data_IF_980803361637
#
_entry.id   IF_980803361637
#
_cell.length_a   1.000
_cell.length_b   1.000
_cell.length_c   1.000
_cell.angle_alpha   90.00
_cell.angle_beta   90.00
_cell.angle_gamma   90.00
#
_symmetry.space_group_name_H-M   'P 1'
#
loop_
_entity.id
_entity.type
_entity.pdbx_description
1 polymer ?
#
# COMPACT_ATOMS: atom_id res chain seq x y z
N UNK A 1 57.91 -5.32 8.10
CA UNK A 1 57.88 -6.85 6.94
C UNK A 1 56.35 -7.16 7.31
N UNK A 2 55.40 -7.07 5.86
CA UNK A 2 54.17 -7.15 5.73
C UNK A 2 53.89 -9.06 6.15
N UNK A 3 53.51 -9.15 7.25
CA UNK A 3 52.50 -10.37 7.02
C UNK A 3 51.21 -10.39 6.97
N UNK A 4 50.40 -10.86 5.87
CA UNK A 4 48.76 -10.51 5.58
C UNK A 4 47.92 -11.75 6.64
N UNK A 5 47.09 -11.06 7.23
CA UNK A 5 46.35 -11.50 7.70
C UNK A 5 45.22 -11.76 6.51
N UNK A 6 44.80 -13.72 6.34
CA UNK A 6 43.77 -14.16 5.66
C UNK A 6 42.51 -14.55 6.11
N UNK A 7 41.79 -14.08 6.58
CA UNK A 7 40.38 -14.05 6.52
C UNK A 7 39.45 -15.57 6.14
N UNK A 8 39.73 -16.71 6.47
CA UNK A 8 38.93 -17.92 5.76
C UNK A 8 37.56 -17.79 5.83
N UNK A 9 36.93 -17.35 4.59
CA UNK A 9 35.29 -17.73 4.50
C UNK A 9 35.10 -19.33 4.62
N UNK A 10 34.38 -19.56 5.44
CA UNK A 10 33.79 -20.82 5.86
C UNK A 10 32.75 -21.28 4.91
N UNK A 11 32.63 -22.06 4.17
CA UNK A 11 31.48 -22.01 3.11
C UNK A 11 30.76 -23.47 3.60
N UNK A 12 29.35 -22.79 3.91
CA UNK A 12 28.55 -24.10 4.09
C UNK A 12 27.37 -24.68 3.22
N UNK A 13 28.16 -25.72 2.56
CA UNK A 13 27.26 -26.41 2.11
C UNK A 13 25.65 -26.87 2.52
N UNK A 14 24.65 -26.35 2.27
CA UNK A 14 23.17 -27.19 2.63
C UNK A 14 22.95 -28.21 1.68
N UNK A 15 23.69 -29.75 1.86
CA UNK A 15 22.89 -30.82 0.68
C UNK A 15 20.93 -30.96 0.78
N UNK A 16 20.38 -30.60 0.00
CA UNK A 16 18.78 -30.80 0.21
C UNK A 16 19.05 -32.79 -0.13
N UNK A 17 18.11 -33.30 0.92
CA UNK A 17 17.44 -34.66 0.46
C UNK A 17 16.47 -34.66 0.01
N UNK A 18 15.90 -34.81 -1.14
CA UNK A 18 14.84 -35.44 -2.29
C UNK A 18 14.68 -36.87 -1.89
N UNK A 19 12.90 -37.45 -1.41
CA UNK A 19 12.20 -38.63 -1.61
C UNK A 19 10.77 -37.71 -1.78
N UNK A 20 9.88 -38.42 -2.58
CA UNK A 20 9.60 -39.20 -3.69
C UNK A 20 8.88 -40.18 -3.66
N UNK A 21 7.77 -39.97 -4.28
CA UNK A 21 6.61 -40.41 -5.12
C UNK A 21 5.21 -40.16 -3.96
N UNK A 22 4.43 -40.22 -4.78
CA UNK A 22 3.83 -40.51 -5.87
C UNK A 22 1.79 -40.99 -6.15
N UNK A 23 1.44 -40.57 -6.94
CA UNK A 23 -0.20 -40.67 -7.37
C UNK A 23 -1.38 -40.14 -5.98
N UNK A 24 -2.51 -39.27 -6.63
CA UNK A 24 -3.13 -39.65 -8.08
C UNK A 24 -4.55 -39.91 -7.17
N UNK A 25 -5.41 -39.06 -7.87
CA UNK A 25 -6.81 -39.34 -7.27
C UNK A 25 -7.61 -38.36 -7.60
N UNK A 26 -8.57 -38.33 -8.40
CA UNK A 26 -9.45 -37.21 -9.00
C UNK A 26 -11.08 -38.12 -8.41
N UNK A 27 -11.53 -36.96 -7.23
CA UNK A 27 -13.02 -36.68 -7.33
C UNK A 27 -13.58 -35.09 -7.29
N UNK A 28 -14.04 -34.85 -8.24
CA UNK A 28 -15.11 -33.69 -7.92
C UNK A 28 -16.63 -33.58 -7.01
N UNK A 29 -16.80 -33.08 -6.24
CA UNK A 29 -18.09 -33.29 -5.82
C UNK A 29 -18.69 -31.23 -5.63
N UNK A 30 -19.41 -31.31 -6.57
CA UNK A 30 -20.39 -30.49 -6.90
C UNK A 30 -21.90 -30.89 -6.12
N UNK A 31 -21.77 -30.15 -4.94
CA UNK A 31 -23.03 -30.21 -4.18
C UNK A 31 -24.30 -28.95 -4.79
N UNK A 32 -24.94 -28.91 -5.87
CA UNK A 32 -26.26 -28.16 -5.85
C UNK A 32 -27.33 -28.75 -4.97
N UNK A 33 -28.21 -27.46 -4.48
CA UNK A 33 -29.72 -27.53 -4.24
C UNK A 33 -30.16 -26.43 -4.36
N UNK A 34 -31.29 -26.65 -5.51
CA UNK A 34 -32.25 -25.69 -5.74
C UNK A 34 -33.17 -25.75 -4.55
N UNK A 35 -33.99 -24.05 -4.45
CA UNK A 35 -35.00 -24.14 -4.86
C UNK A 35 -35.59 -22.45 -4.80
N UNK A 36 -35.90 -22.11 -6.37
CA UNK A 36 -36.92 -21.11 -6.63
C UNK A 36 -38.15 -20.56 -5.83
N UNK A 37 -37.75 -19.19 -6.40
CA UNK A 37 -39.26 -18.63 -6.60
C UNK A 37 -40.03 -18.34 -5.15
N UNK A 38 -40.38 -17.32 -5.08
CA UNK A 38 -41.35 -16.11 -6.23
C UNK A 38 -41.83 -14.93 -5.68
N UNK A 39 -41.74 -13.65 -6.28
CA UNK A 39 -42.90 -12.34 -6.25
C UNK A 39 -43.30 -11.83 -5.13
N UNK A 40 -43.31 -10.33 -5.12
CA UNK A 40 -43.80 -9.15 -5.44
C UNK A 40 -45.36 -8.74 -5.19
N UNK A 41 -45.58 -8.17 -3.97
CA UNK A 41 -46.62 -6.60 -4.40
C UNK A 41 -46.54 -6.28 -3.56
N UNK A 42 -46.33 -4.57 -3.48
CA UNK A 42 -47.48 -3.52 -2.41
C UNK A 42 -48.36 -4.11 -1.65
N UNK A 43 -49.04 -2.95 -0.20
CA UNK A 43 -49.78 -1.99 -1.01
C UNK A 43 -49.32 -1.37 0.49
N UNK A 44 -50.19 0.14 0.48
CA UNK A 44 -49.94 1.84 0.86
C UNK A 44 -51.13 1.31 2.25
N UNK A 45 -50.73 2.12 3.25
CA UNK A 45 -52.10 2.62 3.70
C UNK A 45 -51.63 3.71 4.52
N UNK A 46 -52.03 5.41 4.45
CA UNK A 46 -52.38 6.13 6.00
C UNK A 46 -52.48 5.75 6.85
N UNK A 47 -51.54 6.85 7.83
CA UNK A 47 -52.75 7.54 8.86
C UNK A 47 -52.44 8.56 9.63
N UNK A 48 -52.65 9.64 9.38
CA UNK A 48 -52.23 10.98 10.35
C UNK A 48 -53.18 11.14 11.92
N UNK A 49 -52.95 11.18 13.28
CA UNK A 49 -53.88 12.17 13.64
C UNK A 49 -52.57 13.17 14.38
N UNK A 50 -53.51 14.35 14.35
CA UNK A 50 -53.43 15.83 14.52
C UNK A 50 -54.63 16.25 15.54
N UNK A 51 -53.90 16.51 16.80
CA UNK A 51 -55.04 17.69 17.55
C UNK A 51 -55.30 17.98 19.10
N UNK A 52 -54.13 18.76 19.69
CA UNK A 52 -54.59 20.14 20.16
C UNK A 52 -56.02 20.04 21.08
N UNK A 53 -55.31 20.30 22.64
CA UNK A 53 -55.83 21.46 22.92
C UNK A 53 -55.66 21.57 24.46
N UNK A 54 -55.23 23.33 24.52
CA UNK A 54 -54.88 24.14 25.45
C UNK A 54 -55.61 24.00 26.57
N UNK A 55 -55.06 24.36 28.04
CA UNK A 55 -55.34 25.73 29.00
C UNK A 55 -55.39 25.39 30.19
N UNK A 56 -54.16 25.71 31.00
CA UNK A 56 -55.11 26.77 31.78
C UNK A 56 -53.60 27.46 32.86
N UNK A 57 -53.82 28.68 33.30
CA UNK A 57 -52.73 28.76 34.06
C UNK A 57 -53.17 29.04 35.69
N UNK A 58 -52.02 29.13 36.57
CA UNK A 58 -52.69 30.29 37.56
C UNK A 58 -50.77 30.23 38.58
N UNK A 59 -50.25 30.90 38.49
CA UNK A 59 -49.29 32.39 39.33
C UNK A 59 -48.51 31.57 40.01
N UNK A 60 -46.96 31.79 40.32
CA UNK A 60 -46.58 32.24 41.54
C UNK A 60 -45.46 31.94 42.78
N UNK A 61 -43.98 32.14 42.36
CA UNK A 61 -43.29 32.63 42.80
C UNK A 61 -41.77 32.93 42.59
N UNK A 62 -41.64 34.32 43.34
CA UNK A 62 -40.03 34.84 43.00
C UNK A 62 -38.99 34.14 43.66
N UNK A 63 -37.84 34.02 43.38
CA UNK A 63 -36.62 33.44 43.98
C UNK A 63 -35.34 33.67 42.91
N UNK A 64 -34.85 35.05 43.40
CA UNK A 64 -33.79 35.71 42.95
C UNK A 64 -32.81 34.43 42.88
N UNK A 65 -31.61 34.00 42.52
CA UNK A 65 -30.53 33.20 42.46
C UNK A 65 -30.01 33.85 41.22
N UNK A 66 -28.75 35.04 41.49
CA UNK A 66 -27.95 35.48 40.73
C UNK A 66 -26.45 34.70 40.64
N UNK A 67 -26.72 33.57 39.77
CA UNK A 67 -25.65 32.82 39.80
C UNK A 67 -25.18 33.19 38.50
N UNK A 68 -23.76 33.50 38.79
CA UNK A 68 -22.67 34.14 37.46
C UNK A 68 -22.29 32.76 37.20
N UNK A 69 -22.72 32.27 36.16
CA UNK A 69 -22.19 31.07 35.48
C UNK A 69 -21.00 31.54 34.42
N UNK A 70 -19.99 31.45 35.30
CA UNK A 70 -18.35 31.54 34.97
C UNK A 70 -18.42 30.37 33.60
N UNK A 71 -19.08 30.60 32.50
CA UNK A 71 -18.54 30.12 31.11
C UNK A 71 -16.98 29.78 30.58
N UNK A 72 -16.40 28.90 31.12
CA UNK A 72 -15.13 28.46 30.92
C UNK A 72 -15.74 27.78 29.56
N UNK A 73 -15.52 28.60 28.26
CA UNK A 73 -15.03 28.22 26.90
C UNK A 73 -13.56 27.34 27.06
N UNK A 74 -13.76 26.41 27.59
CA UNK A 74 -12.90 25.41 27.41
C UNK A 74 -13.06 24.62 25.70
N UNK A 75 -12.65 25.45 24.64
CA UNK A 75 -12.21 24.99 23.31
C UNK A 75 -11.52 23.29 23.88
N UNK A 76 -12.06 22.50 23.97
CA UNK A 76 -11.59 20.87 23.84
C UNK A 76 -11.78 21.06 22.77
N UNK A 77 -10.19 21.08 22.26
CA UNK A 77 -10.05 20.14 20.91
C UNK A 77 -10.41 18.82 20.79
N UNK A 78 -11.13 18.23 19.93
CA UNK A 78 -11.77 16.95 20.07
C UNK A 78 -10.66 16.12 19.53
N UNK A 79 -10.34 15.52 20.67
CA UNK A 79 -9.29 14.48 20.33
C UNK A 79 -9.58 13.45 19.45
N UNK A 80 -8.25 13.28 18.35
CA UNK A 80 -8.10 12.49 17.40
C UNK A 80 -8.60 11.17 17.64
N UNK A 81 -9.20 10.26 17.03
CA UNK A 81 -9.08 8.73 16.59
C UNK A 81 -7.64 8.09 16.85
N UNK A 82 -7.53 6.96 18.00
CA UNK A 82 -6.54 6.52 17.93
C UNK A 82 -6.06 5.83 16.62
N UNK A 83 -6.59 5.12 15.93
CA UNK A 83 -6.88 4.38 15.18
C UNK A 83 -7.78 4.85 13.82
N UNK A 84 -7.48 4.37 12.62
CA UNK A 84 -8.38 5.18 11.48
C UNK A 84 -8.53 3.88 10.43
N UNK A 85 -9.08 3.44 9.74
CA UNK A 85 -9.15 3.04 8.16
C UNK A 85 -9.06 3.51 7.25
N UNK A 86 -8.19 3.83 6.41
CA UNK A 86 -7.54 3.95 5.09
C UNK A 86 -8.50 3.32 3.69
N UNK A 87 -8.68 4.05 2.77
CA UNK A 87 -8.75 3.25 1.54
C UNK A 87 -7.90 4.14 0.75
N UNK A 88 -6.97 2.90 0.29
CA UNK A 88 -5.88 3.20 -0.59
C UNK A 88 -6.43 2.41 -2.18
N UNK A 89 -6.44 3.65 -3.34
CA UNK A 89 -6.87 3.18 -4.72
C UNK A 89 -5.29 3.39 -5.42
N UNK A 90 -4.54 2.02 -6.08
CA UNK A 90 -3.40 2.22 -6.94
C UNK A 90 -3.98 2.57 -8.29
N UNK A 91 -3.68 3.37 -9.05
CA UNK A 91 -4.47 3.16 -10.28
C UNK A 91 -3.35 3.76 -11.60
N UNK A 92 -2.85 2.54 -12.23
CA UNK A 92 -2.04 2.96 -13.35
C UNK A 92 -2.19 4.14 -14.86
N UNK A 93 -2.05 4.88 -15.06
CA UNK A 93 -0.76 5.89 -16.34
C UNK A 93 -0.28 4.87 -17.44
N UNK A 94 0.42 4.03 -16.72
CA UNK A 94 1.45 3.06 -17.84
C UNK A 94 1.06 2.68 -19.23
N UNK A 95 0.97 3.12 -20.16
CA UNK A 95 0.32 2.30 -21.21
C UNK A 95 1.46 2.48 -22.66
N UNK A 96 1.23 1.74 -23.39
CA UNK A 96 1.64 1.82 -24.58
C UNK A 96 1.92 3.44 -25.23
N UNK A 97 0.52 4.08 -25.40
CA UNK A 97 0.10 5.09 -26.15
C UNK A 97 1.14 6.59 -25.83
N UNK A 98 1.29 6.17 -23.95
CA UNK A 98 2.14 7.42 -23.81
C UNK A 98 3.92 6.90 -22.85
N UNK A 99 3.88 5.77 -23.17
CA UNK A 99 5.13 5.31 -22.73
C UNK A 99 5.59 4.00 -24.10
N UNK A 100 5.75 4.52 -25.27
CA UNK A 100 5.57 3.55 -26.07
C UNK A 100 7.29 3.04 -26.19
N UNK A 101 7.77 3.51 -25.61
CA UNK A 101 9.89 3.10 -25.97
C UNK A 101 9.64 1.65 -25.84
N UNK A 102 9.83 1.20 -26.41
CA UNK A 102 9.96 -0.86 -25.51
C UNK A 102 8.64 -1.39 -25.01
N UNK A 103 7.51 -0.72 -25.01
CA UNK A 103 6.89 -0.88 -24.48
C UNK A 103 6.31 -2.76 -24.29
N UNK A 104 6.47 -3.15 -23.24
CA UNK A 104 6.18 -4.97 -22.75
C UNK A 104 4.37 -5.02 -23.04
N UNK A 105 4.24 -5.91 -23.99
CA UNK A 105 3.26 -6.54 -24.42
C UNK A 105 1.82 -6.99 -22.84
N UNK A 106 3.17 -8.05 -21.73
CA UNK A 106 2.58 -8.06 -20.47
C UNK A 106 2.41 -6.87 -19.27
N UNK A 107 2.96 -6.22 -19.69
CA UNK A 107 2.94 -4.82 -18.73
C UNK A 107 1.58 -5.16 -17.49
N UNK A 108 2.65 -5.15 -16.31
CA UNK A 108 1.64 -4.87 -15.18
C UNK A 108 2.60 -4.69 -13.86
N UNK A 109 1.77 -4.79 -12.85
CA UNK A 109 2.27 -4.42 -11.66
C UNK A 109 2.08 -5.20 -10.60
N UNK A 110 3.38 -5.68 -9.93
CA UNK A 110 3.11 -7.01 -9.39
C UNK A 110 2.17 -7.00 -7.99
N UNK A 111 1.99 -7.92 -7.12
CA UNK A 111 1.13 -7.92 -6.08
C UNK A 111 1.38 -6.48 -5.02
N UNK A 112 0.83 -5.50 -4.71
CA UNK A 112 1.51 -4.88 -3.41
C UNK A 112 1.65 -5.50 -2.07
N UNK A 113 2.78 -4.82 -1.48
CA UNK A 113 3.45 -5.18 -0.40
C UNK A 113 3.90 -3.98 0.31
N UNK A 114 3.19 -3.89 1.90
CA UNK A 114 3.66 -2.51 2.65
C UNK A 114 3.31 -2.83 4.29
N UNK A 115 3.35 -1.82 4.98
CA UNK A 115 3.00 -1.43 6.06
C UNK A 115 2.85 -0.15 6.53
N UNK A 116 1.88 0.34 7.77
CA UNK A 116 2.37 1.44 8.34
C UNK A 116 2.68 1.10 9.57
N UNK A 117 3.66 1.71 10.10
CA UNK A 117 4.99 1.90 10.52
C UNK A 117 5.55 3.43 11.59
N UNK A 118 5.99 3.37 12.47
CA UNK A 118 6.81 4.26 13.15
C UNK A 118 7.87 4.62 12.56
N UNK A 119 8.52 6.20 13.16
CA UNK A 119 9.87 6.18 12.47
C UNK A 119 10.82 5.20 11.86
N UNK A 120 11.13 4.07 12.83
CA UNK A 120 12.20 3.53 12.62
C UNK A 120 11.90 2.20 12.06
N UNK A 121 10.41 2.21 11.73
CA UNK A 121 10.42 1.23 10.26
C UNK A 121 10.60 1.60 9.39
N UNK A 122 11.05 0.97 8.15
CA UNK A 122 10.91 1.70 6.53
C UNK A 122 11.53 -0.09 5.92
N UNK A 123 10.78 -0.21 4.82
CA UNK A 123 11.22 -1.03 3.59
C UNK A 123 11.69 -1.06 2.71
N UNK A 124 11.77 0.28 2.09
CA UNK A 124 13.21 1.21 1.52
C UNK A 124 13.48 2.55 1.54
N UNK A 125 14.11 2.95 0.89
CA UNK A 125 15.18 4.36 1.29
C UNK A 125 15.72 4.83 0.22
N UNK A 126 15.69 5.49 -0.93
CA UNK A 126 16.18 6.27 -1.87
C UNK A 126 17.80 6.40 -1.25
N UNK A 127 18.40 6.14 -1.94
CA UNK A 127 20.43 6.64 -1.54
C UNK A 127 20.64 5.51 -0.64
N UNK A 128 19.63 3.99 -0.15
CA UNK A 128 20.14 3.05 0.39
C UNK A 128 20.50 2.27 -0.61
N UNK A 129 21.25 0.97 0.10
CA UNK A 129 21.21 -0.51 -0.41
C UNK A 129 19.47 -1.49 -0.57
N UNK A 130 19.23 -1.54 -1.34
CA UNK A 130 18.01 -2.70 -1.26
C UNK A 130 18.22 -4.01 -0.26
N UNK A 131 17.07 -4.46 0.58
CA UNK A 131 17.02 -5.44 1.54
C UNK A 131 17.01 -6.85 0.25
N UNK A 132 17.44 -7.75 0.86
CA UNK A 132 17.03 -8.73 0.06
C UNK A 132 15.62 -9.26 -0.56
N UNK A 133 14.98 -9.25 0.74
CA UNK A 133 13.03 -8.55 0.42
C UNK A 133 12.53 -7.96 -0.67
N UNK A 134 13.52 -6.95 -0.86
CA UNK A 134 13.28 -5.28 -1.54
C UNK A 134 13.99 -5.89 -2.99
N UNK A 135 15.17 -6.28 -2.99
CA UNK A 135 15.49 -6.97 -4.35
C UNK A 135 14.11 -8.06 -4.72
N UNK A 136 13.99 -8.98 -4.09
CA UNK A 136 13.55 -10.16 -4.68
C UNK A 136 11.79 -9.42 -5.20
N UNK A 137 11.35 -8.42 -4.45
CA UNK A 137 9.91 -8.20 -4.78
C UNK A 137 10.18 -7.48 -5.71
N UNK A 138 11.39 -6.51 -6.27
CA UNK A 138 11.59 -5.77 -7.57
C UNK A 138 12.11 -6.57 -8.88
N UNK A 139 12.59 -7.42 -8.17
CA UNK A 139 13.09 -8.47 -9.67
C UNK A 139 12.10 -9.52 -10.53
N UNK A 140 10.92 -9.86 -9.37
CA UNK A 140 10.16 -11.14 -9.44
C UNK A 140 9.15 -10.75 -9.14
N UNK A 141 8.72 -10.11 -8.25
CA UNK A 141 6.91 -9.51 -7.63
C UNK A 141 6.73 -10.20 -6.34
N UNK A 142 7.75 -11.32 -6.41
CA UNK A 142 7.44 -11.88 -5.27
C UNK A 142 7.64 -10.84 -3.08
N UNK A 143 6.33 -11.15 -2.83
CA UNK A 143 6.22 -10.67 -1.45
C UNK A 143 7.01 -11.88 -0.05
N UNK A 144 7.47 -12.64 -0.82
CA UNK A 144 7.40 -13.49 0.44
C UNK A 144 8.70 -13.43 0.99
N UNK A 145 9.85 -12.35 1.04
CA UNK A 145 10.90 -12.45 1.89
C UNK A 145 10.83 -11.08 2.08
N UNK A 146 10.20 -10.24 1.91
CA UNK A 146 10.23 -8.95 2.57
C UNK A 146 8.23 -8.95 2.94
N UNK A 147 8.06 -9.58 3.09
CA UNK A 147 6.93 -9.88 4.41
C UNK A 147 7.86 -10.52 5.57
N UNK A 148 8.35 -11.68 5.30
CA UNK A 148 9.32 -11.75 6.59
C UNK A 148 10.39 -10.66 7.35
N UNK A 149 10.65 -9.39 6.63
CA UNK A 149 11.40 -8.48 6.70
C UNK A 149 10.62 -7.63 7.76
N UNK A 150 9.02 -7.44 6.90
CA UNK A 150 8.00 -6.73 7.82
C UNK A 150 7.77 -7.20 9.17
N UNK A 151 7.55 -8.78 8.99
CA UNK A 151 7.47 -9.02 10.12
C UNK A 151 8.75 -9.35 11.66
N UNK A 152 9.81 -9.20 10.75
CA UNK A 152 10.69 -8.62 11.89
C UNK A 152 10.67 -6.80 12.15
N UNK A 153 10.43 -6.33 11.62
CA UNK A 153 9.91 -4.59 11.70
C UNK A 153 8.57 -4.64 12.83
N UNK A 154 7.91 -5.90 12.74
CA UNK A 154 6.69 -5.76 13.53
C UNK A 154 6.79 -6.08 15.31
N UNK A 155 7.71 -7.02 14.99
CA UNK A 155 8.58 -7.95 16.32
C UNK A 155 9.10 -7.16 16.96
N UNK A 156 9.66 -6.21 16.17
CA UNK A 156 10.51 -4.74 17.06
C UNK A 156 9.95 -4.11 17.47
N UNK A 157 8.93 -4.06 17.14
CA UNK A 157 7.98 -2.64 17.93
C UNK A 157 7.51 -1.55 16.96
N UNK A 158 7.99 -1.28 15.67
CA UNK A 158 8.04 -0.74 14.77
C UNK A 158 6.81 -0.70 13.67
N UNK A 159 5.71 -1.50 13.41
CA UNK A 159 5.07 -1.68 13.15
C UNK A 159 3.44 -2.46 13.48
N UNK A 160 2.39 -1.95 13.13
CA UNK A 160 1.19 -3.12 13.44
C UNK A 160 0.44 -3.57 12.85
N UNK A 161 0.92 -3.40 11.07
CA UNK A 161 0.05 -4.08 10.33
C UNK A 161 1.02 -3.79 8.59
N UNK A 162 0.25 -5.04 8.60
CA UNK A 162 1.16 -5.40 7.78
C UNK A 162 -0.11 -5.63 6.28
N UNK A 163 0.81 -4.87 5.28
CA UNK A 163 -0.13 -4.51 3.69
C UNK A 163 -0.06 -6.12 2.57
N UNK A 164 -0.79 -6.73 2.00
CA UNK A 164 -0.66 -8.02 1.73
C UNK A 164 -1.47 -7.92 0.47
N UNK A 165 -1.19 -7.47 -0.68
CA UNK A 165 -2.53 -6.88 -1.46
C UNK A 165 -2.44 -7.06 -3.05
N UNK A 166 -3.28 -7.57 -3.72
CA UNK A 166 -3.35 -8.13 -5.11
C UNK A 166 -2.78 -6.88 -6.33
N UNK A 167 -2.08 -7.26 -7.18
CA UNK A 167 -1.45 -6.36 -8.19
C UNK A 167 -2.38 -5.75 -9.45
N UNK A 168 -1.76 -5.14 -10.11
CA UNK A 168 -2.88 -4.03 -11.25
C UNK A 168 -2.04 -5.28 -12.42
N UNK A 169 -2.91 -6.24 -12.91
CA UNK A 169 -2.72 -7.51 -13.94
C UNK A 169 -3.69 -7.22 -15.16
N UNK A 170 -3.15 -7.48 -16.58
CA UNK A 170 -3.85 -7.65 -17.70
C UNK A 170 -4.78 -6.39 -18.16
N UNK A 171 -6.16 -6.00 -18.10
CA UNK A 171 -6.63 -5.00 -18.58
C UNK A 171 -7.23 -3.99 -17.42
N UNK A 172 -6.91 -4.82 -16.01
CA UNK A 172 -7.29 -3.89 -15.20
C UNK A 172 -6.42 -2.45 -14.71
N UNK A 173 -7.18 -1.28 -14.98
CA UNK A 173 -6.64 -0.42 -14.44
C UNK A 173 -6.10 0.62 -12.86
N UNK A 174 -6.88 -0.38 -11.99
CA UNK A 174 -6.69 -0.18 -10.85
C UNK A 174 -7.08 -1.20 -9.99
N UNK A 175 -6.40 -0.92 -8.61
CA UNK A 175 -6.48 -1.81 -7.55
C UNK A 175 -6.83 -1.00 -6.10
N UNK A 176 -7.83 -1.59 -5.62
CA UNK A 176 -8.55 -0.84 -4.59
C UNK A 176 -8.75 -1.83 -3.08
N UNK A 177 -8.27 -1.66 -2.02
CA UNK A 177 -8.16 -2.10 -0.85
C UNK A 177 -8.16 -0.90 0.85
N UNK A 178 -8.06 -1.37 1.81
CA UNK A 178 -8.21 -0.95 3.14
C UNK A 178 -7.17 -1.11 4.03
N UNK A 179 -6.52 -0.30 4.74
CA UNK A 179 -5.41 -0.34 5.68
C UNK A 179 -5.61 0.32 6.59
N UNK A 180 -5.31 -0.35 7.70
CA UNK A 180 -5.29 0.35 9.47
C UNK A 180 -3.73 1.49 9.79
N UNK A 181 -4.24 2.35 10.11
CA UNK A 181 -3.02 3.35 10.56
C UNK A 181 -3.44 3.82 12.16
N UNK A 182 -2.40 3.61 13.18
CA UNK A 182 -2.72 4.12 14.24
C UNK A 182 -2.21 5.63 14.69
N UNK A 183 -1.81 6.50 15.40
CA UNK A 183 -1.11 7.29 16.02
C UNK A 183 0.09 6.78 16.45
N UNK A 184 0.41 5.48 16.86
CA UNK A 184 1.93 4.88 16.79
C UNK A 184 2.09 4.88 15.76
N UNK A 185 1.68 4.57 14.70
CA UNK A 185 2.12 3.71 13.29
C UNK A 185 1.57 4.68 12.32
N UNK A 186 1.58 5.72 11.93
CA UNK A 186 1.43 7.14 11.31
C UNK A 186 2.32 7.16 10.08
N UNK A 187 2.90 6.16 9.95
CA UNK A 187 3.85 6.10 8.14
C UNK A 187 3.26 5.31 7.55
N UNK A 188 2.94 5.25 5.96
CA UNK A 188 2.68 4.76 5.31
C UNK A 188 3.81 4.43 4.47
N UNK A 189 4.47 3.09 4.39
CA UNK A 189 5.30 2.58 2.78
C UNK A 189 4.45 1.35 1.92
N UNK A 190 4.60 1.35 0.71
CA UNK A 190 4.13 0.69 0.06
C UNK A 190 5.11 0.21 -0.93
N UNK A 191 4.87 -0.93 -1.56
CA UNK A 191 5.67 -1.15 -2.97
C UNK A 191 5.56 -2.22 -3.83
N UNK A 192 5.25 -1.72 -4.82
CA UNK A 192 4.94 -2.69 -6.24
C UNK A 192 6.08 -2.97 -7.44
N UNK A 193 6.54 -3.96 -7.87
CA UNK A 193 7.28 -4.40 -8.81
C UNK A 193 6.86 -4.08 -10.51
N UNK A 194 7.96 -3.13 -11.19
CA UNK A 194 6.72 -2.40 -13.04
C UNK A 194 7.14 -3.64 -13.46
N UNK A 195 6.24 -4.37 -13.76
CA UNK A 195 6.51 -5.86 -14.63
C UNK A 195 6.38 -5.77 -15.98
N UNK A 196 7.25 -5.92 -17.10
CA UNK A 196 8.46 -6.95 -16.85
C UNK A 196 9.21 -6.02 -16.25
N UNK A 197 10.49 -6.09 -15.84
CA UNK A 197 11.85 -5.29 -15.74
C UNK A 197 12.71 -5.63 -14.82
N UNK A 198 14.25 -5.07 -14.89
CA UNK A 198 15.16 -6.28 -14.56
C UNK A 198 14.97 -5.59 -12.82
N UNK A 199 14.70 -4.54 -12.28
CA UNK A 199 14.21 -4.75 -10.98
C UNK A 199 14.02 -3.23 -10.37
N UNK A 200 13.14 -3.01 -11.79
CA UNK A 200 12.19 -1.89 -11.66
C UNK A 200 10.72 -1.44 -10.65
N UNK A 201 10.68 -0.80 -9.82
CA UNK A 201 9.64 -0.51 -8.79
C UNK A 201 9.03 0.55 -8.70
N UNK A 202 7.52 0.60 -8.23
CA UNK A 202 7.02 1.91 -7.56
C UNK A 202 7.11 1.88 -5.68
N UNK A 203 6.75 3.21 -5.34
CA UNK A 203 6.80 3.02 -4.00
C UNK A 203 6.24 4.10 -2.98
N UNK A 204 5.90 4.10 -1.99
CA UNK A 204 5.69 5.58 -1.02
C UNK A 204 6.59 5.10 -0.39
N UNK A 205 7.91 5.91 0.42
CA UNK A 205 7.92 5.83 1.33
C UNK A 205 7.89 6.66 2.32
N UNK A 206 7.42 6.81 3.58
CA UNK A 206 7.05 6.97 4.80
C UNK A 206 6.10 8.25 4.80
N UNK A 207 4.82 7.87 4.30
CA UNK A 207 3.92 9.13 4.15
C UNK A 207 3.57 9.33 5.20
N UNK A 208 3.05 10.65 5.80
CA UNK A 208 2.80 10.65 6.95
C UNK A 208 1.33 10.71 6.65
N UNK A 209 0.49 10.28 7.38
CA UNK A 209 -1.50 9.83 7.94
C UNK A 209 -1.52 10.99 8.99
N UNK A 210 -1.05 11.32 9.96
CA UNK A 210 -0.97 11.73 11.10
C UNK A 210 0.00 12.79 11.90
N UNK A 211 -0.37 14.41 12.09
CA UNK A 211 0.14 14.84 12.02
C UNK A 211 -0.60 16.40 12.75
N UNK A 212 -0.09 16.59 13.49
CA UNK A 212 -0.85 17.97 14.49
C UNK A 212 -1.72 17.60 15.16
N UNK A 213 -1.98 16.30 15.58
CA UNK A 213 -3.46 15.61 16.23
C UNK A 213 -4.45 15.64 15.06
N UNK A 214 -4.28 15.73 13.75
CA UNK A 214 -5.09 15.76 12.85
C UNK A 214 -5.06 14.54 11.62
N UNK A 215 -5.56 13.88 11.37
CA UNK A 215 -5.26 12.22 10.17
C UNK A 215 -5.50 13.07 9.04
N UNK A 216 -4.68 12.55 8.36
CA UNK A 216 -4.99 12.77 6.37
C UNK A 216 -6.20 12.41 6.22
N UNK A 217 -7.15 13.51 5.49
CA UNK A 217 -8.06 13.08 5.23
C UNK A 217 -8.42 12.53 3.87
N UNK A 218 -7.39 13.19 2.74
CA UNK A 218 -7.44 12.49 1.40
C UNK A 218 -5.92 13.12 0.90
N UNK A 219 -5.16 12.53 0.12
CA UNK A 219 -4.59 12.84 -0.59
C UNK A 219 -4.28 12.01 -2.62
N UNK A 220 -3.63 12.52 -3.29
CA UNK A 220 -3.32 11.86 -4.33
C UNK A 220 -1.75 12.28 -4.52
N UNK A 221 -1.12 10.92 -4.39
CA UNK A 221 0.02 10.94 -4.92
C UNK A 221 0.55 10.30 -6.23
N UNK A 222 1.49 11.06 -6.68
CA UNK A 222 2.07 10.72 -8.09
C UNK A 222 2.92 10.11 -7.62
N UNK A 223 2.87 8.92 -8.98
CA UNK A 223 4.51 7.58 -8.34
C UNK A 223 5.25 8.11 -10.16
N UNK A 224 6.56 8.24 -9.04
CA UNK A 224 7.71 7.70 -9.84
C UNK A 224 8.57 6.20 -9.53
N UNK A 225 9.17 5.87 -10.89
CA UNK A 225 9.90 4.79 -11.13
C UNK A 225 11.25 4.80 -10.73
N UNK A 226 11.22 3.78 -9.33
CA UNK A 226 13.06 3.56 -8.98
C UNK A 226 13.04 2.03 -9.49
N UNK A 227 14.75 2.59 -9.63
CA UNK A 227 15.57 1.14 -9.75
C UNK A 227 16.10 0.65 -8.32
N UNK A 228 15.98 -0.44 -8.26
CA UNK A 228 16.88 -1.37 -6.84
C UNK A 228 17.93 -1.48 -6.74
N UNK A 229 18.71 -1.25 -8.10
CA UNK A 229 20.41 -1.24 -7.75
C UNK A 229 20.84 -2.78 -7.74
N UNK A 230 19.91 -4.01 -8.12
CA UNK A 230 19.90 -5.01 -8.09
C UNK A 230 20.49 -5.70 -9.32
N UNK A 231 19.89 -5.12 -10.68
CA UNK A 231 20.24 -6.07 -12.11
C UNK A 231 20.55 -4.97 -12.85
N UNK A 232 21.26 -4.96 -13.70
CA UNK A 232 21.52 -4.24 -14.88
C UNK A 232 21.60 -4.16 -15.97
N UNK A 233 20.19 -5.27 -16.07
CA UNK A 233 19.41 -4.97 -17.29
C UNK A 233 18.87 -3.56 -17.46
N UNK A 234 18.85 -3.04 -18.69
CA UNK A 234 18.66 -2.08 -19.38
C UNK A 234 16.91 -1.42 -19.83
N UNK A 235 16.72 -2.88 -20.27
CA UNK A 235 15.09 -2.93 -20.80
C UNK A 235 14.35 -3.70 -20.03
N UNK A 236 12.58 -3.34 -20.30
CA UNK A 236 12.31 -4.42 -19.58
C UNK A 236 11.64 -5.80 -19.90
N UNK A 237 12.34 -6.17 -20.75
CA UNK A 237 12.73 -7.36 -21.14
C UNK A 237 14.17 -8.08 -21.19
N UNK A 238 14.99 -7.52 -20.60
CA UNK A 238 16.34 -7.76 -20.54
C UNK A 238 16.71 -9.05 -19.56
N UNK A 239 17.42 -9.83 -20.43
CA UNK A 239 17.86 -11.05 -19.38
C UNK A 239 18.36 -10.57 -18.22
N UNK A 240 18.44 -11.10 -16.66
CA UNK A 240 18.85 -11.17 -15.08
C UNK A 240 19.88 -10.70 -15.55
N UNK A 241 20.95 -9.67 -15.10
CA UNK A 241 22.19 -9.28 -15.26
C UNK A 241 22.66 -8.35 -13.77
N UNK A 242 22.99 -9.39 -12.53
CA UNK A 242 23.56 -8.84 -11.31
C UNK A 242 23.93 -7.36 -11.22
N UNK A 243 23.85 -6.43 -10.57
CA UNK A 243 24.86 -5.54 -10.50
C UNK A 243 26.06 -5.79 -9.50
N UNK A 244 27.42 -5.68 -10.03
CA UNK A 244 28.40 -5.62 -8.71
C UNK A 244 29.10 -4.90 -8.67
N UNK A 245 29.49 -4.34 -7.47
CA UNK A 245 28.56 -4.22 -6.42
C UNK A 245 27.42 -3.39 -7.14
N UNK A 246 26.51 -4.31 -5.81
CA UNK A 246 24.98 -3.64 -5.43
C UNK A 246 25.18 -2.17 -5.58
N UNK A 247 24.18 -1.65 -6.35
CA UNK A 247 23.84 -0.05 -6.41
C UNK A 247 22.76 0.12 -5.19
N UNK A 248 22.71 1.41 -5.03
CA UNK A 248 21.32 2.25 -4.07
C UNK A 248 20.57 2.03 -4.85
N UNK A 249 18.97 2.34 -4.21
CA UNK A 249 17.89 2.56 -4.91
C UNK A 249 18.03 3.92 -5.15
N UNK A 250 17.85 4.13 -6.69
CA UNK A 250 17.37 4.98 -7.16
C UNK A 250 16.49 5.59 -8.01
N UNK A 251 15.65 6.96 -8.82
CA UNK A 251 14.79 7.40 -9.16
C UNK A 251 15.73 6.78 -10.59
N UNK A 252 14.68 5.84 -11.57
CA UNK A 252 14.99 5.33 -12.97
C UNK A 252 15.39 6.44 -13.54
N UNK A 253 16.57 6.09 -14.49
CA UNK A 253 16.79 6.96 -15.62
C UNK A 253 17.51 6.19 -16.54
N UNK A 254 16.96 5.55 -17.71
CA UNK A 254 17.44 5.05 -18.50
C UNK A 254 17.89 5.41 -19.68
N UNK A 255 18.54 4.85 -20.72
CA UNK A 255 18.68 5.40 -22.21
C UNK A 255 17.55 5.63 -22.99
N UNK A 256 17.09 7.03 -23.60
CA UNK A 256 16.41 7.38 -24.23
C UNK A 256 15.83 6.35 -25.26
N UNK A 257 16.65 5.48 -25.82
CA UNK A 257 15.82 4.09 -26.88
C UNK A 257 15.75 3.07 -25.82
N UNK A 258 15.81 2.96 -24.44
CA UNK A 258 15.42 1.14 -24.06
C UNK A 258 14.59 1.78 -23.07
N UNK A 259 14.13 2.82 -22.72
CA UNK A 259 12.79 3.37 -21.87
C UNK A 259 12.61 4.68 -21.92
N UNK A 260 11.30 5.01 -21.79
CA UNK A 260 10.92 6.43 -22.22
C UNK A 260 11.20 7.01 -20.44
N UNK A 261 12.04 6.53 -19.27
CA UNK A 261 11.92 6.80 -18.06
C UNK A 261 13.29 8.09 -18.06
N UNK A 262 13.12 8.83 -17.37
CA UNK A 262 14.50 9.76 -16.90
C UNK A 262 13.98 10.32 -15.28
N UNK A 263 14.61 10.32 -14.41
CA UNK A 263 14.30 10.66 -13.06
C UNK A 263 12.83 10.18 -12.24
N UNK A 264 12.86 8.88 -12.98
CA UNK A 264 11.54 7.86 -12.38
C UNK A 264 10.37 8.48 -13.60
N UNK A 265 10.31 9.35 -14.31
CA UNK A 265 8.88 10.02 -14.81
C UNK A 265 9.20 10.21 -16.60
N UNK A 266 7.99 10.25 -17.08
CA UNK A 266 8.56 10.30 -18.89
C UNK A 266 9.50 11.14 -19.06
N UNK A 267 10.44 10.88 -19.75
CA UNK A 267 11.50 12.08 -20.17
C UNK A 267 10.69 13.06 -20.88
N UNK A 268 10.09 13.45 -21.36
CA UNK A 268 9.85 13.98 -22.56
C UNK A 268 8.29 14.95 -21.55
N UNK A 269 7.45 14.32 -21.47
CA UNK A 269 6.65 14.69 -20.77
C UNK A 269 5.64 15.14 -20.04
N UNK A 270 7.10 14.51 -19.09
CA UNK A 270 7.15 14.52 -17.44
C UNK A 270 5.96 13.77 -16.85
N UNK A 271 5.30 12.60 -17.75
CA UNK A 271 4.39 12.42 -16.79
C UNK A 271 4.50 11.13 -16.09
N UNK A 272 3.98 10.55 -15.12
CA UNK A 272 4.27 9.68 -13.94
C UNK A 272 3.59 8.33 -14.35
N UNK A 273 4.27 7.43 -13.93
CA UNK A 273 3.83 5.65 -14.13
C UNK A 273 2.40 5.53 -13.78
N UNK A 274 1.96 6.50 -12.51
CA UNK A 274 0.57 6.27 -11.83
C UNK A 274 0.14 6.88 -11.25
N UNK A 275 -1.01 6.70 -10.23
CA UNK A 275 -1.12 7.48 -8.94
C UNK A 275 -2.06 6.55 -7.68
N UNK A 276 -1.72 6.84 -6.39
CA UNK A 276 -1.98 6.27 -5.23
C UNK A 276 -3.04 7.76 -5.00
N UNK A 277 -4.23 7.10 -4.67
CA UNK A 277 -5.03 8.05 -3.73
C UNK A 277 -5.36 7.00 -2.53
N UNK A 278 -5.52 8.11 -1.66
CA UNK A 278 -5.64 7.89 0.08
C UNK A 278 -6.51 8.24 0.77
N UNK A 279 -7.29 7.69 1.07
CA UNK A 279 -8.70 8.46 1.65
C UNK A 279 -8.90 7.65 3.00
N UNK A 280 -9.58 8.57 3.81
CA UNK A 280 -9.62 8.35 5.05
C UNK A 280 -11.19 8.00 5.13
N UNK A 281 -11.79 6.71 6.07
CA UNK A 281 -13.19 6.14 5.99
C UNK A 281 -13.40 6.75 7.21
N UNK A 282 -15.09 6.84 6.91
CA UNK A 282 -16.23 7.42 7.78
C UNK A 282 -16.88 6.79 8.18
#
# INVERSE_FOLDING_TARGET
MSTANTSLCALILFTLTACGGGGGGDTTQTNASNNTSNETSTDTSSDTNTTTNTSDNNAGSSGDNTSTDTSTDTTETAQAEDTVTYQLTFTRTWEADNFPTNFPGNSHFSPLVGLTHNADGFIFKPDTAASAGMVSMAETGSKFQLKEEISAIQNAGNSNYLIDESGVSGSAKSVTFTFEASQAFSLLSVVSMVAPSPDWFIGLESLPLFTDNQWLESQTIQLKVYDAGSDSGTRFGSANQATSPAESIMLLTSDPTDSDFSAGVHSDSGAYIGMIEIKLMQ
#
